data_IF_042272984511
#
_entry.id   IF_042272984511
#
_cell.length_a   1.000
_cell.length_b   1.000
_cell.length_c   1.000
_cell.angle_alpha   90.00
_cell.angle_beta   90.00
_cell.angle_gamma   90.00
#
_symmetry.space_group_name_H-M   'P 1'
#
loop_
_entity.id
_entity.type
_entity.pdbx_description
1 polymer ?
#
# COMPACT_ATOMS: atom_id res chain seq x y z
N UNK A 1 14.29 25.49 11.73
CA UNK A 1 13.15 24.62 12.37
C UNK A 1 13.57 23.69 10.68
N UNK A 2 14.00 23.62 10.12
CA UNK A 2 14.78 22.65 9.30
C UNK A 2 15.14 21.21 9.73
N UNK A 3 15.44 20.89 11.05
CA UNK A 3 15.67 19.73 11.70
C UNK A 3 14.87 19.06 12.21
N UNK A 4 13.37 19.48 12.39
CA UNK A 4 12.12 18.48 13.03
C UNK A 4 11.79 17.33 12.27
N UNK A 5 11.99 17.49 11.11
CA UNK A 5 11.24 16.96 9.96
C UNK A 5 12.24 15.59 9.65
N UNK A 6 13.17 16.20 10.27
CA UNK A 6 14.87 14.77 10.03
C UNK A 6 14.65 13.89 10.27
N UNK A 7 14.32 13.87 12.01
CA UNK A 7 13.98 12.72 12.69
C UNK A 7 13.26 12.02 12.58
N UNK A 8 11.94 12.28 12.08
CA UNK A 8 10.81 12.02 11.60
C UNK A 8 10.75 10.95 10.60
N UNK A 9 11.85 11.42 9.32
CA UNK A 9 12.33 10.60 7.68
C UNK A 9 13.44 9.82 8.47
N UNK A 10 14.08 9.46 9.86
CA UNK A 10 15.21 8.99 10.28
C UNK A 10 14.29 7.25 10.80
N UNK A 11 13.38 7.76 11.76
CA UNK A 11 12.74 7.10 12.46
C UNK A 11 11.67 6.05 11.58
N UNK A 12 11.24 6.68 10.61
CA UNK A 12 10.21 6.39 9.09
C UNK A 12 11.03 5.23 8.58
N UNK A 13 12.51 5.95 8.32
CA UNK A 13 13.45 4.89 7.24
C UNK A 13 14.09 3.57 8.21
N UNK A 14 14.36 3.67 9.50
CA UNK A 14 14.81 2.48 10.20
C UNK A 14 13.79 1.78 10.46
N UNK A 15 12.32 2.41 10.53
CA UNK A 15 11.55 1.26 11.11
C UNK A 15 11.30 -0.15 9.07
N UNK A 16 11.72 1.26 8.51
CA UNK A 16 11.59 0.52 6.58
C UNK A 16 12.30 0.03 6.67
N UNK A 17 13.98 -0.13 7.36
CA UNK A 17 14.91 -1.25 6.94
C UNK A 17 15.11 -2.47 7.56
N UNK A 18 14.28 -2.69 8.55
CA UNK A 18 14.44 -3.65 9.25
C UNK A 18 13.72 -5.08 8.77
N UNK A 19 12.65 -4.63 7.79
CA UNK A 19 11.47 -5.54 7.01
C UNK A 19 11.81 -5.92 5.81
N UNK A 20 12.94 -6.30 5.74
CA UNK A 20 14.15 -6.91 4.62
C UNK A 20 14.76 -8.33 5.23
N UNK A 21 13.92 -9.27 4.79
CA UNK A 21 13.33 -10.44 4.36
C UNK A 21 14.57 -11.72 5.42
N UNK A 22 14.00 -12.45 6.09
CA UNK A 22 14.98 -13.88 6.21
C UNK A 22 14.94 -14.56 4.89
N UNK A 23 15.57 -15.07 4.39
CA UNK A 23 15.84 -15.80 3.09
C UNK A 23 15.47 -17.27 3.35
N UNK A 24 14.77 -17.80 3.35
CA UNK A 24 14.68 -19.34 3.61
C UNK A 24 15.43 -20.20 2.21
N UNK A 25 16.60 -20.73 2.96
CA UNK A 25 17.55 -21.86 2.26
C UNK A 25 17.07 -23.01 2.64
N UNK A 26 16.38 -23.61 1.68
CA UNK A 26 16.35 -25.12 1.40
C UNK A 26 15.78 -25.58 0.16
N UNK A 27 16.77 -25.86 -1.20
CA UNK A 27 16.19 -26.20 -2.08
C UNK A 27 17.20 -26.92 -2.21
N UNK A 28 18.09 -28.13 -1.37
CA UNK A 28 19.56 -29.08 -1.71
C UNK A 28 18.43 -30.43 -1.98
N UNK A 29 18.04 -30.64 -3.27
CA UNK A 29 17.86 -31.95 -3.39
C UNK A 29 19.40 -32.36 -3.64
N UNK A 30 19.50 -34.09 -3.40
CA UNK A 30 19.74 -35.01 -3.98
C UNK A 30 19.53 -36.49 -3.99
N UNK A 31 19.38 -36.86 -5.15
CA UNK A 31 19.60 -38.70 -5.27
C UNK A 31 19.52 -39.67 -4.28
N UNK A 32 18.27 -40.93 -5.37
CA UNK A 32 18.14 -42.14 -5.32
C UNK A 32 18.49 -42.86 -4.18
N UNK A 33 17.61 -43.93 -3.97
CA UNK A 33 18.04 -45.09 -3.73
C UNK A 33 16.59 -46.03 -3.56
N UNK A 34 16.30 -46.94 -4.24
CA UNK A 34 15.38 -48.37 -4.41
C UNK A 34 15.58 -49.13 -3.27
N UNK A 35 14.19 -49.65 -2.81
CA UNK A 35 13.65 -51.23 -2.89
C UNK A 35 12.31 -51.22 -2.71
N UNK A 36 12.03 -52.28 -3.70
CA UNK A 36 10.62 -53.43 -3.24
C UNK A 36 9.99 -53.17 -1.96
N UNK A 37 8.35 -53.91 -2.08
CA UNK A 37 7.70 -54.58 -2.86
C UNK A 37 6.37 -54.46 -2.51
N UNK A 38 5.22 -55.26 -2.78
CA UNK A 38 4.14 -56.03 -2.54
C UNK A 38 2.94 -55.40 -2.64
N UNK A 39 1.78 -55.91 -3.31
CA UNK A 39 0.37 -56.02 -2.79
C UNK A 39 -0.60 -54.99 -3.71
N UNK A 40 -0.46 -55.98 -4.99
CA UNK A 40 -1.77 -56.57 -5.34
C UNK A 40 -3.11 -56.15 -5.05
N UNK A 41 -3.48 -56.07 -6.10
CA UNK A 41 -5.43 -56.60 -6.84
C UNK A 41 -5.46 -56.34 -8.01
N UNK A 42 -6.19 -57.18 -8.70
CA UNK A 42 -6.95 -57.90 -10.12
C UNK A 42 -7.96 -57.43 -10.69
N UNK A 43 -7.84 -56.82 -11.84
CA UNK A 43 -9.34 -57.36 -12.71
C UNK A 43 -9.32 -56.79 -14.35
N UNK A 44 -9.40 -57.74 -14.33
CA UNK A 44 -10.41 -57.41 -15.67
C UNK A 44 -9.89 -57.01 -17.80
N UNK A 45 -9.14 -58.59 -18.14
CA UNK A 45 -9.12 -58.65 -20.10
C UNK A 45 -10.52 -58.05 -20.52
N UNK A 46 -9.89 -57.48 -21.70
CA UNK A 46 -10.12 -57.79 -23.25
C UNK A 46 -9.16 -57.01 -24.32
N UNK A 47 -8.76 -58.00 -25.24
CA UNK A 47 -7.94 -57.47 -26.31
C UNK A 47 -7.92 -57.32 -27.75
N UNK A 48 -7.22 -56.04 -28.89
CA UNK A 48 -7.54 -56.48 -30.03
C UNK A 48 -6.06 -55.67 -30.96
N UNK A 49 -5.55 -55.99 -31.96
CA UNK A 49 -4.45 -55.97 -32.40
C UNK A 49 -4.65 -56.13 -33.91
N UNK A 50 -3.35 -55.98 -34.81
CA UNK A 50 -2.56 -55.05 -34.75
C UNK A 50 -2.35 -54.26 -36.33
N UNK A 51 -1.42 -53.32 -36.09
CA UNK A 51 -0.69 -52.71 -37.78
C UNK A 51 -0.60 -52.09 -38.66
N UNK A 52 -0.18 -51.33 -39.41
CA UNK A 52 1.54 -51.82 -39.34
C UNK A 52 2.66 -50.00 -40.01
N UNK A 53 3.63 -50.19 -39.52
CA UNK A 53 4.82 -49.69 -39.36
C UNK A 53 5.18 -48.85 -40.86
N UNK A 54 5.79 -47.65 -41.25
CA UNK A 54 7.06 -46.74 -41.20
C UNK A 54 7.24 -45.34 -41.19
N UNK A 55 8.35 -45.33 -41.20
CA UNK A 55 9.03 -43.56 -41.18
C UNK A 55 9.04 -43.49 -43.04
N UNK A 56 10.23 -42.63 -43.09
CA UNK A 56 10.25 -41.00 -43.45
C UNK A 56 10.45 -39.83 -43.91
N UNK A 57 10.14 -38.93 -44.03
CA UNK A 57 10.79 -38.36 -45.01
C UNK A 57 10.29 -36.14 -45.41
N UNK A 58 11.14 -35.24 -44.99
CA UNK A 58 11.43 -34.00 -45.95
C UNK A 58 10.59 -33.04 -46.10
N UNK A 59 11.83 -31.95 -44.92
CA UNK A 59 10.91 -30.32 -45.50
C UNK A 59 10.42 -30.11 -46.68
N UNK A 60 9.45 -29.17 -46.66
CA UNK A 60 9.63 -27.51 -47.19
C UNK A 60 8.28 -26.63 -46.91
N UNK A 61 8.87 -25.67 -46.61
CA UNK A 61 8.03 -24.80 -46.48
C UNK A 61 9.06 -23.64 -47.29
N UNK A 62 8.53 -22.57 -47.98
CA UNK A 62 7.40 -21.43 -47.55
C UNK A 62 6.52 -20.87 -48.70
N UNK A 63 5.15 -20.77 -48.62
CA UNK A 63 4.05 -20.22 -49.73
C UNK A 63 4.11 -19.08 -49.33
N UNK A 64 4.31 -17.81 -49.62
CA UNK A 64 4.17 -16.51 -49.39
C UNK A 64 2.87 -16.34 -50.45
N UNK A 65 1.82 -15.57 -49.89
CA UNK A 65 0.60 -14.84 -50.56
C UNK A 65 0.53 -13.47 -49.86
N UNK A 66 0.49 -12.51 -50.20
CA UNK A 66 0.02 -11.16 -49.69
C UNK A 66 -1.28 -10.87 -49.64
N UNK A 67 -2.24 -10.77 -48.83
CA UNK A 67 -3.54 -9.50 -48.82
C UNK A 67 -3.72 -9.01 -47.31
N UNK A 68 -4.20 -7.55 -47.26
CA UNK A 68 -4.82 -6.36 -46.36
C UNK A 68 -4.12 -6.02 -45.52
N UNK A 69 -3.20 -5.28 -46.24
CA UNK A 69 -3.03 -3.83 -44.77
C UNK A 69 -4.26 -3.15 -44.22
N UNK A 70 -4.87 -4.09 -43.37
CA UNK A 70 -5.65 -3.83 -42.41
C UNK A 70 -5.31 -1.98 -41.92
N UNK A 71 -5.42 -1.11 -42.74
CA UNK A 71 -5.93 0.47 -42.65
C UNK A 71 -6.54 0.10 -41.27
N UNK A 72 -6.04 0.22 -40.26
CA UNK A 72 -6.71 0.38 -38.77
C UNK A 72 -6.59 1.81 -39.19
N UNK A 73 -8.10 2.44 -39.47
CA UNK A 73 -8.22 4.25 -38.78
C UNK A 73 -8.36 3.96 -37.11
N UNK A 74 -7.83 5.13 -36.96
CA UNK A 74 -7.71 5.81 -35.54
C UNK A 74 -8.94 6.34 -35.33
N UNK A 75 -10.05 5.11 -34.93
CA UNK A 75 -11.36 5.72 -34.68
C UNK A 75 -10.78 5.86 -33.37
N UNK A 76 -11.47 7.26 -32.64
CA UNK A 76 -11.23 7.40 -31.42
C UNK A 76 -12.04 6.40 -29.95
N UNK A 77 -11.08 5.87 -30.16
CA UNK A 77 -10.95 4.59 -28.99
C UNK A 77 -11.29 5.72 -27.54
N UNK A 78 -11.97 6.30 -27.16
CA UNK A 78 -12.05 6.56 -25.67
C UNK A 78 -11.61 5.56 -24.65
N UNK A 79 -9.69 6.10 -24.07
CA UNK A 79 -9.48 5.18 -23.50
C UNK A 79 -9.41 5.19 -22.09
N UNK A 80 -10.22 3.96 -22.30
CA UNK A 80 -11.08 3.58 -20.80
C UNK A 80 -9.86 4.03 -19.24
N UNK A 81 -10.45 5.22 -18.46
CA UNK A 81 -9.52 5.39 -17.60
C UNK A 81 -8.90 3.75 -16.49
N UNK A 82 -7.59 4.17 -17.11
CA UNK A 82 -7.19 2.95 -16.04
C UNK A 82 -7.20 3.25 -15.13
N UNK A 83 -8.20 2.55 -14.16
CA UNK A 83 -7.94 2.10 -12.31
C UNK A 83 -6.88 1.95 -11.28
N UNK A 84 -6.16 2.59 -10.66
CA UNK A 84 -5.20 2.75 -9.98
C UNK A 84 -4.89 1.52 -8.98
N UNK A 85 -3.96 0.86 -8.85
CA UNK A 85 -4.25 -0.64 -7.63
C UNK A 85 -4.76 0.21 -6.33
N UNK A 86 -5.64 -0.68 -5.36
CA UNK A 86 -5.63 0.08 -3.92
C UNK A 86 -4.43 0.33 -3.20
N UNK A 87 -4.16 1.14 -2.50
CA UNK A 87 -2.86 2.01 -2.13
C UNK A 87 -2.04 2.50 -2.84
N UNK A 88 -1.90 2.85 -4.18
CA UNK A 88 -0.94 3.28 -5.43
C UNK A 88 -1.38 4.44 -4.83
N UNK A 89 -2.62 5.08 -4.85
CA UNK A 89 -2.71 6.93 -5.01
C UNK A 89 -2.73 7.11 -3.57
N UNK A 90 -3.05 6.31 -2.55
CA UNK A 90 -2.52 6.37 -1.16
C UNK A 90 -1.08 6.89 -0.70
N UNK A 91 -0.30 5.70 -1.28
CA UNK A 91 1.54 6.03 -1.36
C UNK A 91 2.08 7.16 -2.14
N UNK A 92 0.69 7.60 -3.02
CA UNK A 92 1.42 8.91 -3.92
C UNK A 92 1.04 9.96 -3.00
N UNK A 93 -0.11 10.39 -2.33
CA UNK A 93 -0.51 11.27 -1.66
C UNK A 93 0.13 11.44 -0.10
N UNK A 94 0.45 10.29 0.14
CA UNK A 94 1.54 10.15 1.57
C UNK A 94 3.02 10.86 0.56
N UNK A 95 3.55 10.75 -0.29
CA UNK A 95 4.77 11.21 -0.47
C UNK A 95 4.81 12.60 -0.82
N UNK A 96 3.88 12.95 -1.73
CA UNK A 96 3.39 14.40 -1.81
C UNK A 96 3.28 14.91 -0.80
N UNK A 97 2.46 14.48 0.06
CA UNK A 97 1.87 15.72 1.83
C UNK A 97 3.48 16.04 2.61
N UNK A 98 4.53 14.51 2.64
CA UNK A 98 5.82 14.15 3.40
C UNK A 98 7.00 15.27 2.55
N UNK A 99 6.28 15.68 0.83
CA UNK A 99 7.50 16.47 0.37
C UNK A 99 7.12 18.09 0.33
N UNK A 100 5.71 18.20 0.74
CA UNK A 100 5.35 19.83 0.96
C UNK A 100 4.57 19.86 2.54
N UNK A 101 4.58 20.96 3.37
CA UNK A 101 4.20 21.21 4.35
C UNK A 101 3.00 22.60 4.45
N UNK A 102 2.50 22.64 3.11
CA UNK A 102 1.23 23.15 3.48
C UNK A 102 0.21 23.03 4.06
N UNK A 103 -0.64 23.72 4.71
CA UNK A 103 -1.71 23.49 5.68
C UNK A 103 -2.99 22.39 4.91
N UNK A 104 -3.27 21.62 5.40
CA UNK A 104 -4.17 20.62 5.04
C UNK A 104 -5.83 21.18 5.31
N UNK A 105 -6.14 21.60 6.83
CA UNK A 105 -7.61 21.95 6.82
C UNK A 105 -7.78 22.97 5.68
N UNK A 106 -9.41 23.27 5.58
CA UNK A 106 -9.64 25.16 4.98
C UNK A 106 -9.50 25.96 5.96
N UNK A 107 -9.51 26.96 5.64
CA UNK A 107 -8.67 27.84 6.54
C UNK A 107 -10.34 28.41 7.36
N UNK A 108 -11.30 28.63 5.94
CA UNK A 108 -12.55 29.61 6.90
C UNK A 108 -13.56 28.43 7.73
N UNK A 109 -13.58 27.36 7.45
CA UNK A 109 -14.16 25.96 8.73
C UNK A 109 -13.30 26.41 9.86
N UNK A 110 -12.26 26.11 9.78
CA UNK A 110 -11.18 26.15 11.47
C UNK A 110 -11.00 27.79 11.75
N UNK A 111 -11.39 28.51 11.67
CA UNK A 111 -11.75 29.96 11.85
C UNK A 111 -12.94 30.50 12.75
N UNK A 112 -13.82 29.06 11.88
CA UNK A 112 -15.16 29.72 12.89
C UNK A 112 -15.22 28.69 13.90
N UNK A 113 -14.98 27.26 14.07
CA UNK A 113 -14.81 26.52 15.37
C UNK A 113 -13.51 26.95 16.13
N UNK A 114 -12.49 28.12 15.86
CA UNK A 114 -11.74 28.58 16.49
C UNK A 114 -12.92 30.02 17.33
N UNK A 115 -13.15 30.52 16.39
CA UNK A 115 -13.94 31.44 17.16
C UNK A 115 -15.04 30.61 18.05
N UNK A 116 -15.81 29.59 17.78
CA UNK A 116 -16.81 28.68 17.92
C UNK A 116 -16.37 28.60 19.97
N UNK A 117 -15.22 27.84 19.76
CA UNK A 117 -14.72 27.37 21.10
C UNK A 117 -14.20 29.13 22.07
N UNK A 118 -13.98 30.05 21.80
CA UNK A 118 -12.93 31.19 21.99
C UNK A 118 -14.53 31.70 22.71
N UNK A 119 -15.25 31.64 22.30
CA UNK A 119 -16.63 32.61 22.79
C UNK A 119 -17.40 32.22 23.60
N UNK A 120 -17.11 30.53 23.45
CA UNK A 120 -17.61 29.88 24.81
C UNK A 120 -16.79 29.52 25.81
N UNK A 121 -15.77 30.11 25.72
CA UNK A 121 -14.39 29.71 27.20
C UNK A 121 -14.32 31.46 27.49
N UNK A 122 -14.40 32.12 26.54
CA UNK A 122 -13.83 33.91 26.92
C UNK A 122 -14.39 34.94 26.16
N UNK A 123 -15.66 35.25 26.41
CA UNK A 123 -16.68 35.66 25.32
C UNK A 123 -15.98 37.24 25.46
N UNK A 124 -15.46 37.91 26.34
CA UNK A 124 -14.79 39.00 26.06
C UNK A 124 -13.60 39.24 24.99
N UNK A 125 -12.84 38.36 24.15
CA UNK A 125 -12.32 38.33 23.50
C UNK A 125 -12.50 38.40 22.04
N UNK A 126 -12.99 39.01 21.42
CA UNK A 126 -13.85 39.55 20.16
C UNK A 126 -13.06 39.42 18.48
N UNK A 127 -12.29 40.25 19.25
CA UNK A 127 -10.88 40.41 17.88
C UNK A 127 -9.67 39.19 17.75
N UNK A 128 -9.60 38.84 16.57
CA UNK A 128 -8.18 37.85 16.53
C UNK A 128 -7.07 38.50 15.28
N UNK A 129 -6.69 38.36 15.95
CA UNK A 129 -5.08 38.84 14.27
C UNK A 129 -4.97 37.24 13.20
N UNK A 130 -4.97 37.84 12.06
CA UNK A 130 -4.79 36.47 11.53
C UNK A 130 -3.26 35.59 11.60
N UNK A 131 -2.12 36.38 12.06
CA UNK A 131 -1.31 35.40 12.21
C UNK A 131 -1.31 34.62 13.59
N UNK A 132 -2.10 35.24 14.79
CA UNK A 132 -2.52 34.14 15.46
C UNK A 132 -3.46 33.04 15.21
N UNK A 133 -4.21 33.21 14.34
CA UNK A 133 -5.26 31.75 13.64
C UNK A 133 -4.14 31.46 13.04
N UNK A 134 -3.13 31.40 12.32
CA UNK A 134 -2.24 30.60 11.49
C UNK A 134 -1.69 29.84 12.39
N UNK A 135 -0.86 31.19 13.48
CA UNK A 135 -0.39 29.92 14.87
C UNK A 135 -0.68 28.47 14.82
N UNK A 136 -2.20 29.10 15.58
CA UNK A 136 -3.29 27.94 15.93
C UNK A 136 -3.61 26.86 15.15
N UNK A 137 -3.57 27.11 13.76
CA UNK A 137 -3.81 25.80 12.81
C UNK A 137 -2.27 25.57 12.45
N UNK A 138 -1.59 25.96 12.34
CA UNK A 138 -0.37 25.44 12.09
C UNK A 138 0.28 23.99 13.37
N UNK A 139 0.06 24.78 15.00
CA UNK A 139 -0.22 24.19 15.96
C UNK A 139 -1.14 22.86 15.98
N UNK A 140 -2.40 23.38 15.63
CA UNK A 140 -3.35 21.91 15.59
C UNK A 140 -3.23 20.66 14.47
N UNK A 141 -2.35 21.31 13.13
CA UNK A 141 -2.36 20.12 11.87
C UNK A 141 -1.11 19.83 12.91
N UNK A 142 0.00 20.42 13.09
CA UNK A 142 1.27 19.70 14.13
C UNK A 142 1.01 18.37 14.83
N UNK A 143 -0.07 18.88 15.48
CA UNK A 143 -0.16 18.18 16.93
C UNK A 143 -0.81 16.69 16.35
N UNK A 144 -1.80 16.81 15.38
CA UNK A 144 -2.51 15.86 14.99
C UNK A 144 -1.55 14.62 14.03
N UNK A 145 -0.64 15.72 13.36
CA UNK A 145 0.27 14.79 12.34
C UNK A 145 1.33 13.60 13.63
N UNK A 146 1.66 14.25 14.47
CA UNK A 146 2.33 13.14 15.56
C UNK A 146 1.43 12.48 15.94
N UNK A 147 0.18 12.94 16.42
CA UNK A 147 -0.79 11.69 16.87
C UNK A 147 -0.87 10.89 16.15
N UNK A 148 -1.21 10.85 14.88
CA UNK A 148 -1.49 10.13 13.56
C UNK A 148 -0.08 8.79 13.53
N UNK A 149 1.11 9.83 14.08
CA UNK A 149 2.62 8.65 13.81
C UNK A 149 2.36 7.73 14.89
N UNK A 150 1.43 8.39 16.02
CA UNK A 150 1.83 7.44 17.41
C UNK A 150 1.06 6.12 16.92
N UNK A 151 -0.01 6.91 16.40
CA UNK A 151 -1.04 5.80 16.40
C UNK A 151 -0.96 4.78 15.25
N UNK A 152 -0.14 4.99 14.16
CA UNK A 152 0.44 4.04 13.11
C UNK A 152 1.28 3.11 13.82
N UNK A 153 2.70 3.41 14.74
CA UNK A 153 3.26 2.34 15.21
C UNK A 153 2.26 1.42 16.27
N UNK A 154 1.20 1.74 16.87
CA UNK A 154 0.18 0.75 17.70
C UNK A 154 -0.29 0.05 16.28
N UNK A 155 -0.67 0.75 15.05
CA UNK A 155 -1.19 -0.41 14.53
C UNK A 155 -0.37 -1.37 13.76
N UNK A 156 0.45 -0.96 13.54
CA UNK A 156 1.73 -1.62 13.11
C UNK A 156 2.34 -2.73 14.32
N UNK A 157 2.32 -2.65 15.40
CA UNK A 157 2.47 -3.35 16.45
C UNK A 157 1.03 -4.82 16.54
N UNK A 158 0.31 -4.14 16.26
CA UNK A 158 -0.93 -4.74 16.14
C UNK A 158 -1.17 -5.56 14.73
N UNK A 159 0.18 -5.61 13.92
CA UNK A 159 0.28 -5.94 12.63
C UNK A 159 -1.06 -6.19 11.24
N UNK A 160 -1.69 -4.32 11.68
CA UNK A 160 -2.76 -3.76 10.56
C UNK A 160 -1.80 -2.60 10.05
N UNK A 161 -2.69 -2.02 8.64
CA UNK A 161 -1.94 -1.06 8.23
C UNK A 161 -3.62 0.21 8.02
N UNK A 162 -4.52 -0.25 8.75
CA UNK A 162 -5.50 0.44 8.66
C UNK A 162 -5.64 1.27 10.61
N UNK A 163 -5.72 1.97 10.66
CA UNK A 163 -5.86 2.70 11.92
C UNK A 163 -7.26 2.71 12.32
N UNK A 164 -7.26 2.55 13.42
CA UNK A 164 -8.87 2.00 14.72
C UNK A 164 -8.77 3.44 15.56
N UNK A 165 -9.79 3.35 16.41
CA UNK A 165 -10.34 4.21 17.37
C UNK A 165 -9.11 3.92 18.39
N UNK A 166 -9.26 2.45 18.82
CA UNK A 166 -8.15 2.02 19.27
C UNK A 166 -6.68 2.36 19.72
N UNK A 167 -6.33 2.68 18.21
CA UNK A 167 -5.02 2.98 18.04
C UNK A 167 -4.22 3.98 18.82
N UNK A 168 -5.66 5.58 18.30
CA UNK A 168 -5.97 6.17 19.00
C UNK A 168 -5.30 6.54 20.40
N UNK A 169 -6.40 5.73 21.32
CA UNK A 169 -7.20 5.44 22.67
C UNK A 169 -5.60 5.25 22.80
N UNK A 170 -4.26 3.92 22.89
CA UNK A 170 -3.11 3.66 23.44
C UNK A 170 -2.63 4.65 23.18
N UNK A 171 -2.26 5.37 22.03
CA UNK A 171 -1.39 6.05 21.97
C UNK A 171 -1.77 7.62 22.52
N UNK A 172 -3.01 7.55 23.19
CA UNK A 172 -3.26 9.01 24.09
C UNK A 172 -2.79 9.03 25.39
N UNK A 173 -3.00 7.25 25.54
CA UNK A 173 -2.68 6.79 27.12
C UNK A 173 -1.02 6.41 27.24
N UNK A 174 -0.27 6.22 26.75
CA UNK A 174 0.93 5.70 26.50
C UNK A 174 2.13 7.36 26.15
N UNK A 175 0.80 7.86 25.55
CA UNK A 175 1.88 9.27 25.38
C UNK A 175 1.69 10.30 26.21
N UNK A 176 1.12 10.27 27.37
CA UNK A 176 0.23 11.23 28.03
C UNK A 176 -0.74 12.76 27.62
N UNK A 177 -0.94 12.46 26.33
CA UNK A 177 -1.52 14.14 25.63
C UNK A 177 -2.90 13.77 25.32
N UNK A 178 -3.73 14.02 27.16
CA UNK A 178 -4.83 14.35 26.74
C UNK A 178 -5.20 13.43 28.17
N UNK A 179 -4.51 13.24 29.11
CA UNK A 179 -5.31 12.91 30.41
C UNK A 179 -6.26 13.42 30.43
N UNK A 180 -7.36 13.60 30.84
CA UNK A 180 -8.75 14.41 31.75
C UNK A 180 -7.79 14.77 33.11
N UNK A 181 -7.66 16.17 33.44
CA UNK A 181 -7.39 16.71 35.10
C UNK A 181 -8.58 16.45 35.74
#
# INVERSE_FOLDING_TARGET
>A
MHSRWFFVFVLVLVVRVRVSKPRDSSNDRPLSLSLCNAGSASASRSPASPGPTSTPGTSTSPGRSPSSSHRRNPAASGQKKRRFRPGTVALREIRQFQKSWRLLIPRAPFIRTVKEISNALAPDITRWTVEALYAIQEAAEDFLVHLFEDAMLCAIHAKRVTLMRKDFELARRLGGKGQPW
#
